data_IF_049343748063
#
_entry.id   IF_049343748063
#
_cell.length_a   1.000
_cell.length_b   1.000
_cell.length_c   1.000
_cell.angle_alpha   90.00
_cell.angle_beta   90.00
_cell.angle_gamma   90.00
#
_symmetry.space_group_name_H-M   'P 1'
#
loop_
_entity.id
_entity.type
_entity.pdbx_description
1 polymer ?
#
# COMPACT_ATOMS: atom_id res chain seq x y z
N UNK A 1 -2.39 -5.26 -13.59
CA UNK A 1 -1.77 -4.02 -13.01
C UNK A 1 -2.12 -4.54 -11.20
N UNK A 2 -1.16 -5.27 -10.58
CA UNK A 2 -1.18 -4.85 -9.10
C UNK A 2 -0.63 -4.04 -7.72
N UNK A 3 -0.77 -4.52 -6.78
CA UNK A 3 0.18 -3.49 -5.92
C UNK A 3 1.72 -4.61 -5.45
N UNK A 4 2.77 -3.68 -5.44
CA UNK A 4 3.81 -5.00 -5.18
C UNK A 4 4.05 -4.72 -3.50
N UNK A 5 3.64 -6.27 -3.35
CA UNK A 5 3.68 -6.61 -1.52
C UNK A 5 4.72 -5.87 -0.89
N UNK A 6 5.99 -6.34 -1.30
CA UNK A 6 7.50 -5.85 -0.72
C UNK A 6 7.82 -4.33 -0.76
N UNK A 7 7.25 -3.47 -1.74
CA UNK A 7 7.77 -2.69 -1.98
C UNK A 7 5.80 -1.78 -0.87
N UNK A 8 5.34 -2.23 -0.71
CA UNK A 8 4.24 -1.22 0.30
C UNK A 8 4.51 -1.69 1.17
N UNK A 9 5.11 -2.71 1.55
CA UNK A 9 6.00 -3.01 2.82
C UNK A 9 6.92 -2.04 3.42
N UNK A 10 7.83 -1.62 2.84
CA UNK A 10 8.64 -0.90 2.87
C UNK A 10 8.03 0.69 3.06
N UNK A 11 6.66 1.56 2.09
CA UNK A 11 6.06 2.43 3.02
C UNK A 11 5.82 2.17 4.09
N UNK A 12 5.01 1.20 4.40
CA UNK A 12 4.77 0.81 5.49
C UNK A 12 5.77 1.09 6.46
N UNK A 13 6.79 0.87 6.48
CA UNK A 13 7.89 1.01 7.62
C UNK A 13 8.55 1.89 7.74
N UNK A 14 8.59 2.85 6.38
CA UNK A 14 9.23 4.25 6.09
C UNK A 14 8.15 5.44 6.52
N UNK A 15 6.81 5.13 6.35
CA UNK A 15 6.10 6.22 6.91
C UNK A 15 5.47 6.28 8.06
N UNK A 16 5.32 4.45 8.33
CA UNK A 16 3.80 4.33 8.97
C UNK A 16 4.51 3.93 10.58
N UNK A 17 5.86 4.03 10.27
CA UNK A 17 6.56 2.96 11.74
C UNK A 17 6.38 1.42 11.52
N UNK A 18 5.88 0.96 10.52
CA UNK A 18 5.60 -0.59 10.57
C UNK A 18 4.14 -0.88 11.18
N UNK A 19 3.27 0.25 11.38
CA UNK A 19 2.07 -0.17 11.66
C UNK A 19 1.13 -0.15 10.78
N UNK A 20 0.34 -1.19 10.61
CA UNK A 20 0.00 -1.44 9.39
C UNK A 20 -1.77 -0.71 9.23
N UNK A 21 -2.24 -0.80 11.05
CA UNK A 21 -3.64 0.38 11.11
C UNK A 21 -3.71 1.31 10.33
N UNK A 22 -2.07 1.84 10.83
CA UNK A 22 -1.91 3.21 10.69
C UNK A 22 -2.19 3.88 8.98
N UNK A 23 -1.11 2.62 8.24
CA UNK A 23 -1.20 2.51 6.83
C UNK A 23 -2.46 2.98 6.39
N UNK A 24 -3.33 1.64 6.62
CA UNK A 24 -4.66 1.73 6.28
C UNK A 24 -5.23 2.68 6.32
N UNK A 25 -5.28 3.58 7.19
CA UNK A 25 -5.84 4.93 7.58
C UNK A 25 -5.16 5.88 6.62
N UNK A 26 -4.04 5.76 6.43
CA UNK A 26 -3.44 6.97 5.45
C UNK A 26 -3.93 6.52 4.18
N UNK A 27 -4.03 5.44 3.71
CA UNK A 27 -4.19 5.06 2.18
C UNK A 27 -6.08 4.88 2.39
N UNK A 28 -6.58 4.77 3.03
CA UNK A 28 -7.93 4.96 2.86
C UNK A 28 -8.85 3.75 3.11
N UNK A 29 -8.50 2.69 3.33
CA UNK A 29 -8.53 1.25 3.20
C UNK A 29 -9.04 0.49 4.47
N UNK A 30 -9.63 -0.64 4.17
CA UNK A 30 -10.22 -1.50 5.45
C UNK A 30 -8.75 -2.07 5.96
N UNK A 31 -8.24 -1.93 7.40
CA UNK A 31 -6.80 -2.07 7.71
C UNK A 31 -6.83 -4.21 7.55
N UNK A 32 -8.31 -4.96 7.54
CA UNK A 32 -8.41 -6.28 7.87
C UNK A 32 -7.95 -6.59 6.47
N UNK A 33 -8.10 -5.46 4.93
CA UNK A 33 -8.04 -5.90 3.91
C UNK A 33 -6.68 -5.36 3.82
N UNK A 34 -5.74 -4.35 4.01
CA UNK A 34 -4.42 -4.19 3.68
C UNK A 34 -3.50 -5.56 4.80
N UNK A 35 -3.77 -5.76 6.22
CA UNK A 35 -3.39 -6.82 6.49
C UNK A 35 -3.12 -7.99 5.84
N UNK A 36 -4.42 -8.53 5.04
CA UNK A 36 -5.08 -9.54 4.42
C UNK A 36 -3.42 -9.37 3.06
N UNK A 37 -3.91 -8.67 2.60
CA UNK A 37 -2.49 -8.51 1.26
C UNK A 37 -1.57 -8.25 2.13
N UNK A 38 -0.87 -7.34 2.90
CA UNK A 38 0.77 -7.57 3.47
C UNK A 38 0.76 -9.09 3.72
N UNK A 39 0.39 -10.07 4.37
CA UNK A 39 0.57 -11.42 4.54
C UNK A 39 0.52 -12.47 3.53
N UNK A 40 -0.23 -12.21 2.53
CA UNK A 40 -1.02 -13.56 1.70
C UNK A 40 -0.50 -12.97 0.43
N UNK A 41 -0.37 -11.23 -0.12
CA UNK A 41 -0.43 -11.03 -1.20
C UNK A 41 -1.82 -10.75 -1.62
N UNK A 42 -3.10 -11.85 -1.28
CA UNK A 42 -4.41 -11.44 -2.18
C UNK A 42 -4.94 -10.10 -1.72
N UNK A 43 -5.59 -9.62 -2.71
CA UNK A 43 -6.45 -8.21 -2.98
C UNK A 43 -5.29 -6.83 -3.06
N UNK A 44 -4.34 -7.59 -3.49
CA UNK A 44 -3.29 -6.03 -4.52
C UNK A 44 -4.05 -5.90 -5.60
N UNK A 45 -5.32 -5.66 -5.82
CA UNK A 45 -6.14 -5.18 -7.04
C UNK A 45 -6.20 -3.39 -7.03
N UNK A 46 -7.71 -3.05 -8.01
CA UNK A 46 -7.99 -1.35 -8.43
C UNK A 46 -7.63 -0.42 -6.99
N UNK A 47 -8.65 -1.50 -6.25
CA UNK A 47 -8.70 -0.23 -4.77
C UNK A 47 -7.23 0.09 -4.08
N UNK A 48 -6.62 -1.20 -3.93
CA UNK A 48 -5.25 -0.96 -3.19
C UNK A 48 -4.37 -0.04 -4.21
N UNK A 49 -4.27 -0.62 -5.46
CA UNK A 49 -3.17 0.31 -6.38
C UNK A 49 -3.52 1.93 -6.56
N UNK A 50 -4.99 2.24 -6.78
CA UNK A 50 -5.54 3.66 -6.15
C UNK A 50 -4.85 4.10 -5.12
N UNK A 51 -5.40 3.26 -4.54
CA UNK A 51 -4.70 3.82 -2.81
C UNK A 51 -3.82 4.13 -2.71
N UNK A 52 -2.79 3.16 -3.43
CA UNK A 52 -1.18 3.70 -3.08
C UNK A 52 -0.47 4.27 -3.95
N UNK A 53 -1.32 4.60 -5.18
CA UNK A 53 -1.43 5.87 -6.07
C UNK A 53 -1.37 7.35 -5.64
N UNK A 54 -2.35 7.45 -5.05
CA UNK A 54 -2.68 8.68 -3.94
C UNK A 54 -1.73 8.93 -3.20
N UNK A 55 -1.44 7.79 -2.15
CA UNK A 55 -0.24 8.10 -1.18
C UNK A 55 1.13 8.15 -1.75
N UNK A 56 1.27 7.99 -2.49
CA UNK A 56 2.84 8.39 -3.55
C UNK A 56 2.63 9.87 -3.97
N UNK A 57 1.29 10.09 -5.04
CA UNK A 57 1.29 11.67 -5.11
C UNK A 57 1.27 12.50 -3.61
N UNK A 58 0.87 12.24 -2.67
CA UNK A 58 1.31 12.82 -1.56
C UNK A 58 2.31 13.29 -1.16
N UNK A 59 3.00 12.31 -1.42
CA UNK A 59 4.69 11.74 -0.73
C UNK A 59 5.54 12.01 -1.97
N UNK A 60 5.04 12.75 -2.49
CA UNK A 60 5.57 13.19 -4.19
C UNK A 60 6.92 11.17 -3.86
N UNK A 61 6.11 10.44 -4.62
CA UNK A 61 7.27 9.44 -4.61
C UNK A 61 6.93 8.47 -6.31
N UNK A 62 7.13 7.86 -6.34
CA UNK A 62 7.13 7.66 -8.12
C UNK A 62 6.28 6.22 -7.91
N UNK A 63 4.94 6.43 -8.38
CA UNK A 63 4.24 4.75 -7.69
C UNK A 63 4.34 3.67 -8.83
N UNK A 64 5.55 3.99 -9.84
CA UNK A 64 5.49 3.02 -10.93
C UNK A 64 6.12 1.75 -9.72
N UNK A 65 7.08 2.14 -8.71
CA UNK A 65 7.93 1.05 -8.06
C UNK A 65 7.24 0.80 -7.00
N UNK A 66 5.98 0.84 -6.52
CA UNK A 66 5.31 0.17 -5.88
C UNK A 66 4.10 -0.81 -7.01
N UNK A 67 3.78 -0.39 -8.09
CA UNK A 67 2.85 -1.18 -8.58
C UNK A 67 3.48 -2.09 -9.98
N UNK A 68 3.06 -3.10 -9.88
CA UNK A 68 3.41 -4.30 -10.87
C UNK A 68 2.29 -4.43 -12.05
N UNK A 69 3.08 -4.27 -13.18
CA UNK A 69 1.57 -4.55 -14.29
C UNK A 69 1.85 -5.19 -15.16
#
# INVERSE_FOLDING_TARGET
>A
MTANREKAYELMKTYCADNYNRFARELGVDPSHLHRFLTTGVGGGKKLVGAIMRFCMQKQLCFEEYIEI
#
